data_IF_984360577183
#
_entry.id   IF_984360577183
#
_cell.length_a   1.000
_cell.length_b   1.000
_cell.length_c   1.000
_cell.angle_alpha   90.00
_cell.angle_beta   90.00
_cell.angle_gamma   90.00
#
_symmetry.space_group_name_H-M   'P 1'
#
loop_
_entity.id
_entity.type
_entity.pdbx_description
1 polymer ?
#
# COMPACT_ATOMS: atom_id res chain seq x y z
N UNK A 1 62.59 -27.72 18.35
CA UNK A 1 62.62 -28.96 17.01
C UNK A 1 61.31 -29.22 16.43
N UNK A 2 60.88 -28.21 15.44
CA UNK A 2 59.15 -29.20 14.99
C UNK A 2 59.65 -30.15 13.99
N UNK A 3 58.73 -31.03 13.59
CA UNK A 3 58.32 -32.23 12.74
C UNK A 3 57.40 -31.55 11.61
N UNK A 4 58.24 -31.41 10.70
CA UNK A 4 57.54 -32.15 9.22
C UNK A 4 56.06 -32.25 9.01
N UNK A 5 55.79 -31.03 7.63
CA UNK A 5 54.78 -31.44 7.19
C UNK A 5 54.41 -32.48 6.15
N UNK A 6 53.06 -32.87 5.82
CA UNK A 6 52.78 -34.04 5.24
C UNK A 6 51.53 -33.38 4.69
N UNK A 7 51.53 -33.67 2.82
CA UNK A 7 50.57 -32.46 2.09
C UNK A 7 49.14 -32.88 2.20
N UNK A 8 48.26 -32.25 1.70
CA UNK A 8 46.98 -32.16 1.79
C UNK A 8 46.75 -32.73 0.65
N UNK A 9 45.81 -33.61 0.19
CA UNK A 9 44.90 -34.00 -0.90
C UNK A 9 43.96 -33.30 -1.67
N UNK A 10 43.76 -32.92 -2.75
CA UNK A 10 42.83 -32.14 -3.70
C UNK A 10 41.50 -33.22 -3.32
N UNK A 11 40.66 -32.82 -2.89
CA UNK A 11 38.69 -32.75 -2.96
C UNK A 11 38.58 -32.13 -4.44
N UNK A 12 38.02 -32.68 -5.28
CA UNK A 12 37.36 -32.39 -6.20
C UNK A 12 35.89 -31.93 -5.99
N UNK A 13 35.82 -30.69 -6.46
CA UNK A 13 34.31 -30.09 -6.23
C UNK A 13 33.17 -30.81 -7.48
N UNK A 14 32.19 -31.62 -7.13
CA UNK A 14 31.24 -31.90 -8.48
C UNK A 14 30.19 -30.73 -8.98
N UNK A 15 30.42 -30.56 -10.41
CA UNK A 15 29.94 -29.67 -11.32
C UNK A 15 28.57 -29.57 -11.00
N UNK A 16 28.07 -28.95 -10.54
CA UNK A 16 26.66 -27.93 -10.62
C UNK A 16 25.65 -28.20 -11.91
N UNK A 17 25.16 -29.06 -12.19
CA UNK A 17 23.94 -29.26 -13.49
C UNK A 17 23.42 -27.87 -13.44
N UNK A 18 22.98 -27.24 -14.66
CA UNK A 18 22.15 -26.21 -15.15
C UNK A 18 20.54 -26.53 -14.77
N UNK A 19 19.57 -26.55 -14.09
CA UNK A 19 18.41 -25.95 -13.78
C UNK A 19 17.95 -25.78 -15.27
N UNK A 20 17.65 -26.11 -16.34
CA UNK A 20 16.69 -25.74 -17.22
C UNK A 20 15.14 -24.69 -16.90
N UNK A 21 15.20 -23.68 -17.31
CA UNK A 21 14.27 -22.94 -16.97
C UNK A 21 13.69 -22.75 -18.63
N UNK A 22 11.96 -23.08 -18.63
CA UNK A 22 11.39 -23.02 -20.06
C UNK A 22 11.32 -21.65 -20.92
N UNK A 23 12.17 -21.72 -21.45
CA UNK A 23 11.95 -20.29 -23.03
C UNK A 23 10.76 -20.42 -23.46
N UNK A 24 10.04 -19.22 -22.74
CA UNK A 24 8.98 -18.57 -24.08
C UNK A 24 9.59 -18.11 -24.64
N UNK A 25 9.78 -18.48 -26.13
CA UNK A 25 10.45 -17.60 -27.45
C UNK A 25 9.03 -16.61 -27.75
N UNK A 26 9.53 -15.50 -27.69
CA UNK A 26 9.11 -14.32 -28.13
C UNK A 26 9.78 -14.26 -29.49
N UNK A 27 9.36 -14.91 -30.72
CA UNK A 27 10.09 -14.39 -32.06
C UNK A 27 9.59 -13.36 -32.40
N UNK A 28 10.45 -12.40 -32.31
CA UNK A 28 9.54 -10.85 -33.23
C UNK A 28 11.12 -10.34 -33.25
N UNK A 29 12.20 -10.60 -34.21
CA UNK A 29 13.24 -9.68 -35.29
C UNK A 29 12.78 -9.85 -36.54
N UNK A 30 11.90 -9.37 -36.97
CA UNK A 30 12.52 -9.04 -38.26
C UNK A 30 12.95 -8.01 -39.07
N UNK A 31 14.27 -8.23 -39.75
CA UNK A 31 15.02 -7.36 -40.39
C UNK A 31 14.68 -5.56 -40.44
N UNK A 32 15.49 -5.09 -40.25
CA UNK A 32 15.43 -3.59 -41.38
C UNK A 32 17.29 -3.38 -41.09
N UNK A 33 17.59 -3.55 -42.61
CA UNK A 33 18.98 -3.23 -42.57
C UNK A 33 18.74 -2.19 -43.32
N UNK A 34 18.86 -0.85 -42.78
CA UNK A 34 19.14 0.93 -43.65
C UNK A 34 20.17 1.01 -43.17
N UNK A 35 20.82 1.58 -44.08
CA UNK A 35 22.26 2.21 -44.34
C UNK A 35 22.49 3.87 -43.35
N UNK A 36 23.70 3.89 -42.91
CA UNK A 36 24.19 4.81 -42.63
C UNK A 36 23.74 6.07 -42.91
N UNK A 37 22.14 6.70 -43.05
CA UNK A 37 22.35 7.84 -43.58
C UNK A 37 22.87 8.88 -42.06
N UNK A 38 23.94 10.22 -42.06
CA UNK A 38 24.33 11.11 -41.58
C UNK A 38 22.67 11.96 -41.42
N UNK A 39 22.18 11.45 -40.23
CA UNK A 39 21.41 12.31 -39.73
C UNK A 39 21.73 13.07 -38.55
N UNK A 40 22.29 14.96 -39.05
CA UNK A 40 22.22 15.26 -38.10
C UNK A 40 21.03 15.22 -36.44
N UNK A 41 21.38 15.05 -35.79
CA UNK A 41 20.24 15.29 -34.51
C UNK A 41 20.06 16.29 -34.16
N UNK A 42 18.37 16.50 -35.52
CA UNK A 42 17.71 17.85 -35.11
C UNK A 42 16.86 17.64 -33.77
N UNK A 43 17.25 18.39 -32.64
CA UNK A 43 16.34 18.34 -31.38
C UNK A 43 15.30 17.95 -31.67
N UNK A 44 14.75 17.02 -31.50
CA UNK A 44 12.87 16.54 -32.20
C UNK A 44 12.30 17.59 -30.51
N UNK A 45 11.79 18.37 -30.78
CA UNK A 45 10.71 19.21 -29.79
C UNK A 45 9.96 18.06 -29.62
N UNK A 46 9.50 17.75 -27.73
CA UNK A 46 8.47 17.22 -28.11
C UNK A 46 7.10 17.91 -27.87
N UNK A 47 6.74 17.85 -29.11
CA UNK A 47 5.28 18.29 -29.95
C UNK A 47 4.02 16.97 -30.03
N UNK A 48 4.00 16.51 -28.66
CA UNK A 48 2.89 16.20 -28.12
C UNK A 48 1.98 17.18 -27.55
N UNK A 49 1.25 17.69 -28.32
CA UNK A 49 -0.11 18.47 -27.84
C UNK A 49 -0.36 17.64 -26.69
N UNK A 50 -0.30 18.17 -24.90
CA UNK A 50 -0.67 17.61 -24.38
C UNK A 50 -2.41 18.32 -24.17
N UNK A 51 -3.07 17.54 -24.37
CA UNK A 51 -4.85 18.17 -24.44
C UNK A 51 -5.21 18.60 -23.17
N UNK A 52 -4.54 18.01 -21.74
CA UNK A 52 -4.90 18.58 -20.68
C UNK A 52 -3.84 18.24 -19.13
N UNK A 53 -3.61 18.62 -18.00
CA UNK A 53 -3.17 19.23 -17.54
C UNK A 53 -3.63 19.40 -16.07
N UNK A 54 -4.05 19.01 -15.12
CA UNK A 54 -4.69 18.87 -14.23
C UNK A 54 -3.41 19.42 -12.89
N UNK A 55 -3.74 19.77 -12.32
CA UNK A 55 -2.88 20.65 -11.20
C UNK A 55 -3.54 20.48 -10.00
N UNK A 56 -2.64 20.36 -8.13
CA UNK A 56 -3.67 20.17 -7.43
C UNK A 56 -2.70 20.14 -6.31
N UNK A 57 -2.87 20.53 -5.20
CA UNK A 57 -2.76 20.06 -3.81
C UNK A 57 -3.40 19.60 -2.66
N UNK A 58 -2.54 19.35 -1.45
CA UNK A 58 -3.40 19.24 -0.38
C UNK A 58 -2.57 19.03 0.81
N UNK A 59 -3.19 19.76 2.29
CA UNK A 59 -2.42 20.16 3.13
C UNK A 59 -3.52 19.21 4.47
N UNK A 60 -2.62 18.34 5.04
CA UNK A 60 -3.27 17.91 6.45
C UNK A 60 -2.70 17.95 7.27
N UNK A 61 -2.78 18.99 8.78
CA UNK A 61 -2.45 19.12 9.67
C UNK A 61 -2.77 18.25 10.99
N UNK A 62 -2.21 17.86 11.64
CA UNK A 62 -2.77 16.50 12.83
C UNK A 62 -2.37 17.21 13.47
N UNK A 63 -3.43 16.19 14.95
CA UNK A 63 -2.67 16.93 16.39
C UNK A 63 -3.03 15.49 17.06
N UNK A 64 -1.87 14.49 17.31
CA UNK A 64 -1.87 13.60 18.37
C UNK A 64 -1.83 13.97 20.29
N UNK A 65 -2.33 13.23 20.54
CA UNK A 65 -2.28 12.47 22.03
C UNK A 65 -2.24 11.89 22.69
N UNK A 66 -1.51 10.92 23.64
CA UNK A 66 -1.89 9.82 24.03
C UNK A 66 -1.60 9.63 25.56
N UNK A 67 -2.43 8.47 26.19
CA UNK A 67 -2.51 7.68 27.66
C UNK A 67 -1.02 7.74 28.16
N UNK A 68 -0.18 6.95 27.26
CA UNK A 68 1.03 6.46 27.24
C UNK A 68 2.21 7.76 27.98
N UNK A 69 2.78 7.65 29.02
CA UNK A 69 3.92 8.64 29.02
C UNK A 69 5.23 8.72 28.37
N UNK A 70 5.11 8.73 26.82
CA UNK A 70 6.09 9.01 26.20
C UNK A 70 6.77 10.40 25.54
N UNK A 71 7.71 10.19 25.07
CA UNK A 71 8.40 11.67 24.72
C UNK A 71 7.64 11.85 23.18
N UNK A 72 7.29 12.97 23.03
CA UNK A 72 6.56 13.69 22.12
C UNK A 72 4.82 12.91 21.99
N UNK A 73 3.87 12.99 23.77
CA UNK A 73 2.59 12.13 23.60
C UNK A 73 1.72 13.21 22.99
N UNK A 74 2.03 14.61 22.84
CA UNK A 74 1.32 15.54 22.62
C UNK A 74 2.28 16.27 21.38
N UNK A 75 1.75 16.56 20.08
CA UNK A 75 2.05 17.29 19.14
C UNK A 75 1.53 17.70 17.89
N UNK A 76 1.71 18.94 17.33
CA UNK A 76 0.68 19.19 16.19
C UNK A 76 2.07 18.81 15.08
N UNK A 77 1.82 18.65 13.93
CA UNK A 77 2.43 17.96 12.66
C UNK A 77 1.95 18.45 11.49
N UNK A 78 2.35 18.65 10.47
CA UNK A 78 1.86 18.65 9.21
C UNK A 78 2.35 17.40 8.28
N UNK A 79 1.12 16.30 8.56
CA UNK A 79 1.36 14.63 8.02
C UNK A 79 1.40 14.79 6.81
N UNK A 80 0.55 15.55 5.82
CA UNK A 80 1.07 15.51 4.63
C UNK A 80 0.47 17.30 4.21
N UNK A 81 2.03 17.02 3.28
CA UNK A 81 1.89 18.63 2.30
C UNK A 81 1.82 17.46 0.54
N UNK A 82 1.17 17.98 0.07
CA UNK A 82 1.31 17.19 -1.28
C UNK A 82 0.41 17.64 -2.25
N UNK A 83 1.64 17.99 -3.71
CA UNK A 83 1.48 18.80 -5.24
C UNK A 83 1.73 17.59 -5.84
N UNK A 84 0.39 17.63 -6.60
CA UNK A 84 0.29 16.60 -7.59
C UNK A 84 0.01 16.95 -9.41
N UNK A 85 0.24 16.82 -10.13
CA UNK A 85 -0.03 16.77 -11.61
C UNK A 85 -0.66 15.91 -12.40
N UNK A 86 -1.86 16.14 -13.37
CA UNK A 86 -2.23 14.68 -13.72
C UNK A 86 -2.58 15.25 -14.94
N UNK A 87 -1.74 14.37 -15.82
CA UNK A 87 -2.23 15.01 -17.68
C UNK A 87 -2.24 13.82 -18.34
N UNK A 88 -3.31 14.20 -19.06
CA UNK A 88 -3.62 13.80 -20.49
C UNK A 88 -3.00 13.46 -21.71
N UNK A 89 -2.23 12.86 -22.40
CA UNK A 89 -1.20 13.17 -23.23
C UNK A 89 -2.33 12.82 -24.32
N UNK A 90 -3.09 11.95 -24.67
CA UNK A 90 -3.91 11.88 -25.81
C UNK A 90 -5.51 10.84 -25.29
N UNK A 91 -6.05 10.28 -26.07
CA UNK A 91 -7.11 9.33 -25.91
C UNK A 91 -6.91 8.09 -25.18
N UNK A 92 -5.44 8.02 -25.32
CA UNK A 92 -5.19 6.88 -25.09
C UNK A 92 -3.73 6.75 -23.67
N UNK A 93 -3.10 7.72 -23.76
CA UNK A 93 -2.52 7.53 -22.50
C UNK A 93 -2.27 8.60 -22.05
N UNK A 94 -2.25 8.46 -20.30
CA UNK A 94 -1.91 9.99 -19.01
C UNK A 94 -1.04 9.58 -18.20
N UNK A 95 -0.65 10.36 -17.37
CA UNK A 95 0.50 10.02 -16.56
C UNK A 95 0.04 10.83 -15.07
N UNK A 96 0.77 10.61 -14.26
CA UNK A 96 0.32 11.26 -12.83
C UNK A 96 2.21 11.66 -11.91
N UNK A 97 1.86 12.41 -11.65
CA UNK A 97 3.27 12.43 -10.49
C UNK A 97 2.61 13.53 -9.13
N UNK A 98 2.88 12.72 -8.32
CA UNK A 98 2.16 13.22 -6.52
C UNK A 98 3.83 13.10 -5.80
N UNK A 99 3.68 14.28 -4.92
CA UNK A 99 4.83 14.58 -4.76
C UNK A 99 4.23 14.78 -3.04
N UNK A 100 5.17 14.26 -2.03
CA UNK A 100 4.72 14.82 -0.46
C UNK A 100 5.98 15.36 0.32
N UNK A 101 6.11 16.93 0.22
CA UNK A 101 6.83 17.71 0.62
C UNK A 101 6.44 17.46 2.43
N UNK A 102 5.92 16.56 3.44
CA UNK A 102 5.65 17.19 4.98
C UNK A 102 6.69 16.67 5.49
N UNK A 103 7.72 15.99 4.94
CA UNK A 103 8.76 15.40 5.33
C UNK A 103 10.37 16.08 5.78
N UNK A 104 11.48 15.72 5.69
CA UNK A 104 12.63 16.54 5.28
C UNK A 104 13.02 16.16 4.39
N UNK A 105 12.81 14.96 3.38
CA UNK A 105 13.07 15.53 2.18
C UNK A 105 11.34 15.24 1.52
N UNK A 106 11.55 15.64 0.08
CA UNK A 106 10.41 15.63 -1.07
C UNK A 106 10.67 13.81 -1.54
N UNK A 107 9.59 12.96 -1.90
CA UNK A 107 9.22 12.13 -1.24
C UNK A 107 8.25 11.62 -2.89
N UNK A 108 8.48 11.24 -4.27
CA UNK A 108 7.73 10.22 -4.90
C UNK A 108 6.18 9.48 -4.45
N UNK A 109 5.19 9.67 -4.47
CA UNK A 109 3.71 9.10 -3.91
C UNK A 109 3.75 8.09 -5.10
N UNK A 110 3.21 9.36 -6.03
CA UNK A 110 2.37 8.08 -7.97
C UNK A 110 3.57 9.05 -8.65
N UNK A 111 4.40 8.23 -9.41
CA UNK A 111 5.16 8.65 -10.70
C UNK A 111 4.86 7.39 -11.82
N UNK A 112 3.66 7.65 -12.20
CA UNK A 112 3.44 6.62 -13.70
C UNK A 112 2.56 7.12 -15.00
N UNK A 113 3.64 6.50 -15.54
CA UNK A 113 2.56 6.82 -17.00
C UNK A 113 1.50 5.51 -17.25
N UNK A 114 0.25 5.56 -18.10
CA UNK A 114 -0.84 4.55 -18.55
C UNK A 114 -0.79 4.46 -19.93
N UNK A 115 -1.04 3.33 -19.91
CA UNK A 115 -1.32 2.73 -21.01
C UNK A 115 -3.17 2.26 -21.59
N UNK A 116 -4.67 2.87 -21.94
CA UNK A 116 -5.29 2.57 -21.90
C UNK A 116 -5.71 1.52 -22.89
N UNK A 117 -5.67 0.49 -23.29
CA UNK A 117 -5.74 -0.06 -24.51
C UNK A 117 -7.26 -0.33 -24.97
N UNK A 118 -7.61 -0.84 -23.67
CA UNK A 118 -9.80 -0.98 -23.53
C UNK A 118 -10.02 -0.81 -22.15
N UNK A 119 -11.21 -0.59 -22.06
CA UNK A 119 -11.87 -0.98 -21.00
C UNK A 119 -10.70 -2.22 -19.88
N UNK A 120 -11.15 -2.97 -20.84
CA UNK A 120 -10.74 -4.67 -20.15
C UNK A 120 -9.22 -4.54 -19.82
N UNK A 121 -8.40 -3.51 -20.14
CA UNK A 121 -6.72 -3.61 -20.43
C UNK A 121 -6.20 -2.14 -20.28
N UNK A 122 -5.85 -1.84 -19.13
CA UNK A 122 -4.88 -0.30 -18.96
C UNK A 122 -3.69 -0.79 -18.28
N UNK A 123 -2.38 -0.58 -18.66
CA UNK A 123 -1.28 -0.97 -18.32
C UNK A 123 -0.56 0.41 -17.63
N UNK A 124 -0.01 0.31 -16.37
CA UNK A 124 1.00 1.21 -15.94
C UNK A 124 2.43 0.61 -15.66
N UNK A 125 3.08 1.89 -15.96
CA UNK A 125 4.29 1.51 -15.73
C UNK A 125 4.89 2.73 -14.42
N UNK A 126 5.70 2.67 -13.50
CA UNK A 126 6.24 3.43 -12.87
C UNK A 126 5.78 3.14 -11.46
N UNK A 127 5.84 4.37 -10.32
CA UNK A 127 5.72 3.89 -9.29
C UNK A 127 3.95 4.29 -8.35
N UNK A 128 3.59 2.94 -7.94
CA UNK A 128 1.70 2.90 -7.61
C UNK A 128 1.64 2.15 -6.32
N UNK A 129 0.62 1.94 -6.04
CA UNK A 129 0.51 0.66 -5.11
C UNK A 129 0.16 -0.48 -5.61
N UNK A 130 0.74 -1.25 -4.60
CA UNK A 130 0.40 -2.66 -5.40
C UNK A 130 -0.91 -2.86 -5.23
N UNK A 131 -1.61 -3.99 -5.94
CA UNK A 131 -2.78 -4.29 -6.07
C UNK A 131 -3.42 -5.45 -4.95
N UNK A 132 -3.43 -4.71 -3.98
CA UNK A 132 -3.88 -5.79 -2.68
C UNK A 132 -4.41 -5.13 -1.42
N UNK A 133 -5.66 -5.36 -0.98
CA UNK A 133 -5.94 -4.83 0.31
C UNK A 133 -6.74 -3.20 -0.68
N UNK A 134 -8.10 -3.36 0.30
CA UNK A 134 -9.36 -2.52 -0.53
C UNK A 134 -9.05 -1.21 0.75
N UNK A 135 -8.65 -1.44 1.57
CA UNK A 135 -8.24 -0.08 2.87
C UNK A 135 -6.98 0.92 2.38
N UNK A 136 -6.04 0.04 2.04
CA UNK A 136 -4.66 0.56 1.42
C UNK A 136 -4.40 1.02 0.06
N UNK A 137 -5.75 0.70 -1.05
CA UNK A 137 -6.06 1.51 -2.25
C UNK A 137 -6.97 2.46 -1.92
N UNK A 138 -7.88 2.57 -1.09
CA UNK A 138 -8.54 3.76 -0.82
C UNK A 138 -7.08 4.90 -0.45
N UNK A 139 -7.59 6.26 -1.43
CA UNK A 139 -6.91 7.01 -1.09
C UNK A 139 -7.02 8.04 -0.08
N UNK A 140 -5.55 8.37 0.90
CA UNK A 140 -5.91 8.94 2.20
C UNK A 140 -6.34 10.23 2.17
N UNK A 141 -7.42 10.23 0.97
CA UNK A 141 -7.67 11.45 1.05
C UNK A 141 -9.29 11.43 1.62
N UNK A 142 -10.09 10.09 1.15
CA UNK A 142 -10.96 9.25 1.47
C UNK A 142 -11.47 8.29 2.69
N UNK A 143 -10.22 8.15 3.83
CA UNK A 143 -10.08 7.16 4.92
C UNK A 143 -11.01 7.58 5.73
N UNK A 144 -11.85 6.57 6.08
CA UNK A 144 -12.81 6.85 6.82
C UNK A 144 -12.41 7.24 8.31
N UNK A 145 -11.42 6.72 8.87
CA UNK A 145 -10.32 7.06 10.26
C UNK A 145 -9.31 8.14 10.02
N UNK A 146 -9.09 9.15 11.08
CA UNK A 146 -7.63 9.53 10.95
C UNK A 146 -6.47 8.47 11.38
N UNK A 147 -6.01 8.56 9.95
CA UNK A 147 -4.92 7.20 9.81
C UNK A 147 -4.93 5.52 9.68
N UNK A 148 -4.73 4.92 8.76
CA UNK A 148 -5.21 3.68 8.71
C UNK A 148 -4.88 2.66 9.84
N UNK A 149 -3.68 2.72 10.23
CA UNK A 149 -2.61 1.83 11.24
C UNK A 149 -3.58 1.94 12.82
N UNK A 150 -4.02 3.11 13.28
CA UNK A 150 -4.44 2.87 14.33
C UNK A 150 -3.68 3.31 15.45
N UNK A 151 -2.84 4.18 15.30
CA UNK A 151 -1.17 3.69 15.91
C UNK A 151 -1.63 5.30 17.74
N UNK A 152 -0.88 4.46 18.50
CA UNK A 152 -1.10 5.59 19.88
C UNK A 152 0.16 5.46 20.44
N UNK A 153 0.56 6.75 20.29
CA UNK A 153 2.12 7.04 20.40
C UNK A 153 2.72 6.12 21.88
N UNK A 154 4.21 5.70 21.89
CA UNK A 154 4.66 5.21 22.74
C UNK A 154 4.01 3.72 23.46
N UNK A 155 3.08 3.43 22.43
CA UNK A 155 1.94 1.81 22.43
C UNK A 155 3.25 0.74 22.33
N UNK A 156 3.07 -0.79 22.85
CA UNK A 156 3.47 -2.11 22.77
C UNK A 156 3.78 -2.24 21.20
N UNK A 157 4.89 -2.94 21.09
CA UNK A 157 5.48 -2.69 19.40
C UNK A 157 4.76 -3.94 18.95
N UNK A 158 4.27 -4.43 18.45
CA UNK A 158 3.93 -5.68 17.12
C UNK A 158 4.58 -6.37 16.49
N UNK A 159 4.91 -7.55 16.84
CA UNK A 159 6.18 -8.59 16.53
C UNK A 159 5.85 -8.12 14.30
N UNK A 160 7.49 -7.63 14.46
CA UNK A 160 7.74 -7.67 12.79
C UNK A 160 6.79 -5.98 12.14
N UNK A 161 5.82 -5.45 12.79
CA UNK A 161 5.02 -4.51 12.04
C UNK A 161 5.18 -2.99 12.65
N UNK A 162 5.72 -3.08 14.47
CA UNK A 162 6.07 -1.87 15.26
C UNK A 162 4.49 -1.49 15.60
N UNK A 163 4.79 -0.40 16.61
CA UNK A 163 3.34 0.21 16.75
C UNK A 163 2.14 -0.71 17.56
N UNK A 164 0.86 -0.80 17.26
CA UNK A 164 0.24 -1.55 17.94
C UNK A 164 -0.40 -2.74 16.63
N UNK A 165 -0.62 -4.03 16.95
CA UNK A 165 -1.21 -4.63 15.79
C UNK A 165 -2.58 -3.98 15.29
N UNK A 166 -2.78 -4.27 14.04
CA UNK A 166 -4.27 -3.79 13.63
C UNK A 166 -3.92 -4.05 12.08
N UNK A 167 -5.04 -3.91 11.88
CA UNK A 167 -5.10 -4.85 9.89
C UNK A 167 -4.34 -4.06 9.16
N UNK A 168 -4.32 -2.78 8.74
CA UNK A 168 -3.91 -1.73 7.84
C UNK A 168 -2.00 -1.56 8.08
N UNK A 169 -2.07 -2.21 9.55
CA UNK A 169 -0.72 -2.29 9.86
C UNK A 169 0.26 -3.65 8.66
N UNK A 170 -0.54 -4.34 9.09
CA UNK A 170 -0.10 -5.73 8.46
C UNK A 170 0.19 -5.90 7.02
N UNK A 171 -1.50 -5.35 6.22
CA UNK A 171 -1.08 -4.80 4.91
C UNK A 171 0.12 -3.79 4.37
N UNK A 172 0.24 -2.63 4.88
CA UNK A 172 1.41 -2.09 4.59
C UNK A 172 2.91 -2.47 5.10
N UNK A 173 2.76 -2.83 6.36
CA UNK A 173 4.36 -2.68 6.70
C UNK A 173 5.09 -4.07 6.56
N UNK A 174 3.98 -5.11 5.94
CA UNK A 174 4.89 -6.21 5.54
C UNK A 174 4.70 -5.93 3.63
N UNK A 175 4.70 -4.53 3.49
CA UNK A 175 4.79 -4.28 1.94
C UNK A 175 3.92 -5.11 1.29
N UNK A 176 2.64 -5.92 1.87
CA UNK A 176 1.70 -6.48 0.28
C UNK A 176 0.68 -5.61 -0.34
N UNK A 177 0.87 -4.57 0.34
CA UNK A 177 -0.14 -3.44 -0.20
C UNK A 177 0.73 -1.62 -0.55
N UNK A 178 1.75 -1.44 -0.19
CA UNK A 178 2.56 -0.60 -0.16
C UNK A 178 2.99 0.24 -1.81
N UNK A 179 3.72 1.13 -1.49
CA UNK A 179 3.83 2.14 -2.83
C UNK A 179 5.07 1.32 -3.62
N UNK A 180 5.46 1.01 -4.91
CA UNK A 180 6.35 0.64 -4.93
C UNK A 180 6.38 0.88 -6.59
N UNK A 181 7.81 0.42 -7.26
CA UNK A 181 7.78 0.42 -8.58
C UNK A 181 7.57 -0.92 -9.56
N UNK A 182 6.91 -0.48 -10.43
CA UNK A 182 6.87 -1.72 -11.25
C UNK A 182 5.75 -1.26 -12.59
N UNK A 183 5.08 -2.63 -12.97
CA UNK A 183 4.05 -2.45 -14.07
C UNK A 183 2.41 -2.75 -13.36
N UNK A 184 1.74 -1.94 -13.69
CA UNK A 184 0.64 -2.51 -13.08
C UNK A 184 -0.82 -2.90 -14.38
N UNK A 185 -1.46 -3.92 -14.47
CA UNK A 185 -2.26 -4.37 -15.57
C UNK A 185 -3.55 -3.99 -14.49
N UNK A 186 -4.90 -3.52 -15.59
CA UNK A 186 -5.78 -3.36 -14.67
C UNK A 186 -6.90 -3.27 -16.19
N UNK A 187 -8.27 -3.62 -15.34
CA UNK A 187 -8.86 -3.82 -16.08
C UNK A 187 -10.39 -3.87 -16.03
N UNK A 188 -11.72 -4.01 -16.37
CA UNK A 188 -13.12 -4.15 -16.20
C UNK A 188 -13.43 -4.86 -17.49
N UNK A 189 -14.28 -5.88 -16.83
CA UNK A 189 -15.23 -7.25 -17.67
C UNK A 189 -16.08 -7.54 -16.85
N UNK A 190 -17.25 -7.91 -17.96
CA UNK A 190 -18.47 -7.87 -17.50
C UNK A 190 -19.72 -7.23 -17.52
N UNK A 191 -19.28 -5.94 -18.36
CA UNK A 191 -19.79 -4.71 -18.28
C UNK A 191 -19.61 -4.07 -17.03
N UNK A 192 -18.42 -4.18 -16.54
CA UNK A 192 -17.88 -3.21 -15.33
C UNK A 192 -18.23 -4.01 -14.03
N UNK A 193 -18.96 -5.30 -14.10
CA UNK A 193 -19.42 -5.94 -12.77
C UNK A 193 -18.16 -6.38 -12.42
N UNK A 194 -16.77 -6.86 -13.02
CA UNK A 194 -15.68 -7.55 -12.34
C UNK A 194 -14.72 -6.26 -12.90
N UNK A 195 -14.18 -5.90 -11.64
CA UNK A 195 -13.09 -5.31 -12.03
C UNK A 195 -11.68 -6.76 -11.56
N UNK A 196 -10.21 -6.01 -11.93
CA UNK A 196 -9.32 -6.72 -11.74
C UNK A 196 -7.85 -5.92 -11.75
N UNK A 197 -6.93 -5.78 -10.63
CA UNK A 197 -5.28 -5.39 -10.76
C UNK A 197 -4.75 -6.53 -10.94
N UNK A 198 -3.64 -6.14 -10.88
CA UNK A 198 -2.23 -7.74 -10.64
C UNK A 198 -0.90 -6.35 -11.15
N UNK A 199 -0.08 -6.48 -10.39
CA UNK A 199 1.25 -5.76 -10.52
C UNK A 199 2.32 -6.65 -10.08
N UNK A 200 3.49 -6.68 -11.00
CA UNK A 200 4.79 -7.12 -10.92
C UNK A 200 5.69 -5.92 -10.22
N UNK A 201 6.35 -5.81 -9.34
CA UNK A 201 7.28 -4.80 -8.43
C UNK A 201 8.35 -5.01 -7.96
N UNK A 202 9.38 -3.88 -7.54
CA UNK A 202 10.51 -4.63 -7.76
C UNK A 202 10.85 -5.30 -6.07
N UNK A 203 9.76 -4.86 -5.26
CA UNK A 203 10.12 -5.37 -3.99
C UNK A 203 10.10 -4.43 -2.69
N UNK A 204 11.45 -3.72 -2.34
CA UNK A 204 11.71 -2.75 -1.89
C UNK A 204 10.81 -1.67 -1.43
N UNK A 205 9.85 -1.21 -2.07
CA UNK A 205 8.79 -0.45 -1.66
C UNK A 205 9.29 0.84 -2.37
N UNK A 206 8.66 2.50 -1.67
CA UNK A 206 8.75 3.71 -2.59
C UNK A 206 9.82 3.81 -2.58
N UNK A 207 10.63 4.82 -3.63
CA UNK A 207 11.51 5.33 -4.05
C UNK A 207 12.74 5.00 -3.75
N UNK A 208 12.33 3.35 -4.21
CA UNK A 208 13.98 2.34 -3.68
C UNK A 208 13.91 1.69 -4.67
N UNK A 209 15.37 1.39 -5.25
CA UNK A 209 16.09 0.73 -6.31
C UNK A 209 15.76 -0.93 -6.26
N UNK A 210 15.99 -1.63 -6.95
CA UNK A 210 15.49 -3.06 -7.11
C UNK A 210 17.19 -3.62 -6.06
N UNK A 211 17.30 -4.91 -5.32
CA UNK A 211 18.43 -4.69 -4.75
C UNK A 211 18.99 -6.21 -4.91
N UNK A 212 18.24 -7.51 -5.33
CA UNK A 212 17.93 -8.75 -5.18
C UNK A 212 17.68 -9.23 -6.40
N UNK A 213 17.23 -8.91 -7.57
CA UNK A 213 16.71 -8.75 -8.77
C UNK A 213 15.28 -10.24 -9.30
N UNK A 214 14.72 -9.90 -7.51
CA UNK A 214 13.77 -10.86 -7.92
C UNK A 214 12.42 -9.78 -7.99
N UNK A 215 11.43 -10.57 -7.64
CA UNK A 215 10.12 -9.49 -8.27
C UNK A 215 8.84 -9.95 -6.75
N UNK A 216 8.13 -8.73 -6.38
CA UNK A 216 6.51 -9.13 -6.10
C UNK A 216 5.91 -8.63 -6.62
N UNK A 217 4.81 -9.55 -6.46
CA UNK A 217 3.49 -9.66 -7.16
C UNK A 217 2.35 -9.26 -6.31
N UNK A 218 1.28 -9.08 -6.82
CA UNK A 218 0.16 -8.64 -5.96
C UNK A 218 -1.21 -9.01 -7.07
N UNK A 219 -2.13 -9.54 -6.87
CA UNK A 219 -3.37 -9.51 -7.80
C UNK A 219 -4.73 -9.56 -6.78
N UNK A 220 -5.75 -8.48 -7.35
CA UNK A 220 -6.77 -8.03 -6.41
C UNK A 220 -8.31 -8.44 -7.99
N UNK A 221 -9.00 -9.32 -7.48
CA UNK A 221 -10.22 -9.60 -8.07
C UNK A 221 -11.36 -9.12 -7.28
N UNK A 222 -11.95 -8.22 -8.16
CA UNK A 222 -13.43 -7.07 -7.31
C UNK A 222 -14.64 -7.63 -8.37
N UNK A 223 -15.28 -7.73 -7.82
CA UNK A 223 -17.04 -8.25 -7.99
C UNK A 223 -17.98 -7.22 -7.44
N UNK A 224 -18.62 -6.67 -8.19
CA UNK A 224 -20.01 -5.84 -7.91
C UNK A 224 -21.37 -6.49 -8.29
N UNK A 225 -22.23 -7.54 -7.22
CA UNK A 225 -22.96 -8.07 -7.29
C UNK A 225 -23.97 -7.36 -7.16
N UNK A 226 -24.17 -5.97 -6.83
CA UNK A 226 -25.36 -5.25 -6.78
C UNK A 226 -24.82 -3.48 -6.54
N UNK A 227 -25.94 -2.58 -6.66
CA UNK A 227 -25.23 -1.12 -6.77
C UNK A 227 -24.72 -0.94 -5.48
N UNK A 228 -23.43 -0.40 -5.47
CA UNK A 228 -23.05 0.07 -3.84
C UNK A 228 -22.82 -1.42 -2.80
N UNK A 229 -22.38 -2.38 -3.85
CA UNK A 229 -21.34 -3.51 -3.20
C UNK A 229 -20.27 -3.96 -3.69
N UNK A 230 -19.39 -4.18 -3.03
CA UNK A 230 -18.36 -4.65 -3.67
C UNK A 230 -17.27 -5.53 -2.79
N UNK A 231 -17.23 -6.71 -3.65
CA UNK A 231 -16.64 -8.04 -2.89
C UNK A 231 -15.32 -8.09 -3.33
N UNK A 232 -13.92 -8.26 -2.69
CA UNK A 232 -12.62 -8.17 -3.13
C UNK A 232 -12.10 -9.43 -2.63
N UNK A 233 -11.06 -10.04 -3.59
CA UNK A 233 -10.31 -10.96 -3.56
C UNK A 233 -9.14 -10.57 -3.73
N UNK A 234 -7.85 -10.99 -2.65
CA UNK A 234 -6.54 -10.41 -2.90
C UNK A 234 -5.85 -11.37 -2.66
N UNK A 235 -4.45 -11.41 -3.36
CA UNK A 235 -3.22 -12.05 -3.40
C UNK A 235 -2.15 -11.72 -3.38
N UNK A 236 -0.92 -11.71 -2.67
CA UNK A 236 0.26 -10.67 -2.58
C UNK A 236 1.60 -11.97 -2.21
N UNK A 237 2.59 -11.88 -3.06
CA UNK A 237 3.73 -12.35 -2.75
C UNK A 237 4.93 -11.81 -2.58
N UNK A 238 5.11 -11.44 -1.77
CA UNK A 238 6.11 -10.15 -1.14
C UNK A 238 7.81 -10.85 -1.64
N UNK A 239 8.77 -10.36 -2.19
CA UNK A 239 10.09 -11.07 -2.52
C UNK A 239 10.72 -9.78 -1.02
N UNK A 240 11.54 -10.94 -0.25
CA UNK A 240 12.52 -10.06 0.81
C UNK A 240 14.08 -10.95 0.84
N UNK A 241 14.82 -10.20 1.52
CA UNK A 241 15.84 -10.83 1.69
C UNK A 241 15.83 -11.18 2.75
N UNK A 242 15.74 -13.06 3.27
CA UNK A 242 15.54 -13.30 4.86
C UNK A 242 16.88 -13.06 5.57
N UNK A 243 16.98 -12.66 6.52
CA UNK A 243 18.34 -12.18 7.39
C UNK A 243 19.15 -13.05 8.34
N UNK A 244 18.12 -14.35 8.36
CA UNK A 244 18.94 -15.24 8.84
C UNK A 244 19.20 -15.93 8.32
N UNK A 245 18.93 -16.71 7.21
CA UNK A 245 19.69 -17.52 6.12
C UNK A 245 20.02 -17.08 5.17
N UNK A 246 20.05 -15.53 5.22
CA UNK A 246 20.72 -15.07 3.80
C UNK A 246 20.54 -15.33 2.50
N UNK A 247 19.28 -15.90 2.25
CA UNK A 247 19.23 -16.22 0.80
C UNK A 247 17.64 -15.38 0.41
N UNK A 248 17.07 -15.21 -0.77
CA UNK A 248 16.05 -14.73 -0.99
C UNK A 248 15.03 -15.45 -0.74
N UNK A 249 13.79 -15.16 -0.27
CA UNK A 249 12.42 -15.63 0.30
C UNK A 249 10.87 -15.04 -0.08
N UNK A 250 10.40 -15.66 -0.37
CA UNK A 250 8.65 -15.08 -0.81
C UNK A 250 8.01 -15.27 0.51
N UNK A 251 7.11 -14.31 0.90
CA UNK A 251 6.16 -14.71 2.04
C UNK A 251 5.00 -13.92 0.89
N UNK A 252 3.59 -15.30 1.41
CA UNK A 252 2.20 -14.84 0.44
C UNK A 252 1.67 -13.83 1.60
N UNK A 253 0.30 -13.31 0.95
CA UNK A 253 -0.47 -13.18 1.68
C UNK A 253 -1.85 -13.47 0.94
N UNK A 254 -2.96 -13.79 1.90
CA UNK A 254 -4.27 -13.80 1.23
C UNK A 254 -5.39 -12.76 1.77
N UNK A 255 -6.37 -12.25 1.34
CA UNK A 255 -7.30 -11.05 2.02
C UNK A 255 -8.63 -11.14 1.03
N UNK A 256 -9.86 -11.57 2.03
CA UNK A 256 -11.04 -10.81 1.27
C UNK A 256 -11.79 -9.93 1.87
N UNK A 257 -12.47 -8.79 1.45
CA UNK A 257 -12.59 -7.53 1.77
C UNK A 257 -13.99 -7.43 0.57
N UNK A 258 -14.86 -6.80 1.94
CA UNK A 258 -16.89 -6.43 1.69
C UNK A 258 -16.58 -4.59 1.85
N UNK A 259 -17.24 -4.20 0.56
CA UNK A 259 -17.40 -2.79 0.81
C UNK A 259 -19.08 -2.33 0.46
N UNK A 260 -19.74 -2.14 1.25
CA UNK A 260 -21.19 -1.43 1.30
C UNK A 260 -21.67 -0.36 1.40
N UNK A 261 -21.90 0.28 0.72
CA UNK A 261 -22.19 1.76 0.52
C UNK A 261 -21.09 3.13 -0.51
N UNK A 262 -21.06 4.33 -0.03
CA UNK A 262 -19.58 4.92 -0.85
C UNK A 262 -19.53 6.53 0.09
N UNK A 263 -18.19 6.73 -0.74
CA UNK A 263 -18.29 8.03 0.14
C UNK A 263 -18.98 9.19 -0.09
N UNK A 264 -20.15 9.16 -0.93
CA UNK A 264 -20.73 10.61 -1.50
C UNK A 264 -21.90 11.30 -0.04
N UNK A 265 -22.51 9.43 0.53
CA UNK A 265 -22.77 9.80 1.29
C UNK A 265 -24.23 8.64 2.29
N UNK A 266 -24.89 8.68 3.66
CA UNK A 266 -25.14 7.70 3.73
C UNK A 266 -24.66 6.69 4.75
N UNK A 267 -25.04 5.58 4.66
CA UNK A 267 -24.39 4.62 5.17
C UNK A 267 -23.14 3.58 4.51
N UNK A 268 -21.97 3.34 4.59
CA UNK A 268 -20.81 2.89 4.66
C UNK A 268 -20.22 1.73 5.45
N UNK A 269 -19.77 0.87 4.74
CA UNK A 269 -18.97 0.06 6.03
C UNK A 269 -17.81 -0.82 4.98
N UNK A 270 -16.86 -1.34 5.52
CA UNK A 270 -15.50 -1.72 5.24
C UNK A 270 -15.34 -2.78 5.70
N UNK A 271 -15.10 -4.30 5.64
CA UNK A 271 -14.69 -4.91 6.74
C UNK A 271 -13.60 -5.79 5.33
N UNK A 272 -12.98 -6.34 6.05
CA UNK A 272 -11.71 -7.27 5.64
C UNK A 272 -11.40 -8.14 6.74
N UNK A 273 -10.39 -9.50 5.86
CA UNK A 273 -10.07 -10.26 6.79
C UNK A 273 -8.60 -11.02 5.89
N UNK A 274 -7.24 -10.91 6.71
CA UNK A 274 -5.89 -11.28 5.60
C UNK A 274 -5.45 -11.92 6.70
N UNK A 275 -5.22 -13.08 6.42
CA UNK A 275 -4.03 -14.32 6.37
C UNK A 275 -3.07 -14.19 5.51
N UNK A 276 -1.46 -14.43 6.51
CA UNK A 276 -0.20 -14.60 5.55
C UNK A 276 0.92 -14.65 6.36
N UNK A 277 1.99 -14.83 5.76
CA UNK A 277 3.31 -14.79 6.44
C UNK A 277 4.15 -13.53 7.27
N UNK A 278 4.30 -13.25 8.03
CA UNK A 278 5.31 -12.17 8.94
C UNK A 278 6.50 -12.26 8.59
N UNK A 279 7.40 -12.39 7.15
CA UNK A 279 8.84 -12.22 7.11
C UNK A 279 9.57 -11.10 8.12
N UNK A 280 8.74 -10.63 8.54
CA UNK A 280 9.83 -9.51 9.47
C UNK A 280 9.78 -10.12 11.13
N UNK A 281 9.40 -11.27 11.49
CA UNK A 281 8.92 -11.76 12.34
C UNK A 281 9.43 -13.55 12.55
N UNK A 282 10.61 -13.62 12.31
CA UNK A 282 11.33 -14.85 11.94
C UNK A 282 11.89 -15.68 12.83
N UNK A 283 11.02 -17.04 12.99
CA UNK A 283 12.80 -17.95 13.83
C UNK A 283 13.94 -18.07 13.87
N UNK A 284 14.37 -19.04 14.92
CA UNK A 284 15.87 -18.86 14.94
C UNK A 284 16.55 -19.72 13.31
N UNK A 285 15.48 -20.33 12.96
CA UNK A 285 16.25 -20.91 11.34
C UNK A 285 15.54 -20.32 10.01
N UNK A 286 14.83 -19.35 10.20
CA UNK A 286 14.51 -17.92 9.64
C UNK A 286 13.17 -18.57 9.12
N UNK A 287 12.22 -19.37 9.74
CA UNK A 287 11.00 -19.08 8.77
C UNK A 287 10.28 -18.19 9.58
N UNK A 288 9.06 -17.78 9.02
CA UNK A 288 8.85 -16.93 8.81
C UNK A 288 7.10 -17.29 9.94
N UNK A 289 7.08 -16.14 11.29
CA UNK A 289 5.34 -16.74 11.67
C UNK A 289 4.25 -16.35 10.78
N UNK A 290 2.90 -16.83 10.86
CA UNK A 290 1.84 -16.85 10.51
C UNK A 290 0.95 -16.21 11.14
N UNK A 291 0.53 -14.73 10.31
CA UNK A 291 -0.21 -13.88 11.02
C UNK A 291 -2.09 -13.74 10.69
N UNK A 292 -2.50 -13.33 11.23
CA UNK A 292 -3.84 -12.88 11.09
C UNK A 292 -4.40 -11.81 11.61
N UNK A 293 -5.03 -11.31 10.78
CA UNK A 293 -6.07 -10.12 10.96
C UNK A 293 -7.16 -10.08 10.32
N UNK A 294 -8.16 -9.11 11.22
CA UNK A 294 -9.56 -8.75 10.33
C UNK A 294 -10.00 -7.07 10.85
N UNK A 295 -10.46 -6.09 10.39
CA UNK A 295 -11.08 -5.08 10.12
C UNK A 295 -12.38 -4.91 9.82
N UNK A 296 -13.08 -3.98 10.78
CA UNK A 296 -14.41 -3.67 10.50
C UNK A 296 -14.62 -2.31 10.54
N UNK A 297 -14.81 -1.22 9.37
CA UNK A 297 -15.25 -0.11 9.59
C UNK A 297 -16.87 0.40 9.04
N UNK A 298 -17.63 0.90 10.11
CA UNK A 298 -18.93 1.40 9.86
C UNK A 298 -18.94 3.12 10.23
N UNK A 299 -19.44 3.63 8.93
CA UNK A 299 -20.48 5.09 9.08
C UNK A 299 -21.44 5.49 8.44
N UNK A 300 -21.88 6.74 8.67
CA UNK A 300 -23.20 6.97 8.29
C UNK A 300 -22.70 8.25 7.90
N UNK A 301 -22.86 9.28 7.09
CA UNK A 301 -22.85 10.16 6.87
C UNK A 301 -24.28 11.54 6.63
N UNK A 302 -24.70 12.00 7.63
CA UNK A 302 -25.92 12.60 7.73
C UNK A 302 -25.50 14.36 6.89
N UNK A 303 -26.49 14.71 6.32
CA UNK A 303 -26.06 15.92 5.54
C UNK A 303 -26.63 16.88 6.82
N UNK A 304 -25.94 17.91 6.78
CA UNK A 304 -26.85 19.28 7.59
C UNK A 304 -27.40 20.32 6.97
N UNK A 305 -28.63 20.59 6.95
CA UNK A 305 -29.23 21.12 6.19
C UNK A 305 -29.22 22.96 6.75
N UNK A 306 -29.45 24.07 5.90
CA UNK A 306 -29.43 25.26 6.46
C UNK A 306 -28.47 26.61 5.99
N UNK A 307 -27.51 25.93 5.22
CA UNK A 307 -26.59 27.20 4.40
C UNK A 307 -25.17 27.43 5.67
N UNK A 308 -25.31 26.47 6.25
CA UNK A 308 -23.56 26.49 7.71
C UNK A 308 -22.47 25.73 6.59
N UNK A 309 -21.39 26.13 7.09
CA UNK A 309 -20.56 26.06 6.66
C UNK A 309 -20.26 24.23 7.00
N UNK A 310 -20.55 23.79 7.97
CA UNK A 310 -20.60 21.99 7.74
C UNK A 310 -21.50 21.36 7.09
N UNK A 311 -21.09 21.15 6.07
CA UNK A 311 -22.08 19.82 5.06
C UNK A 311 -22.87 18.76 5.65
N UNK A 312 -21.73 17.96 6.07
CA UNK A 312 -22.03 16.98 6.99
C UNK A 312 -21.45 16.72 8.10
N UNK A 313 -22.13 15.29 8.81
CA UNK A 313 -21.67 14.92 10.10
C UNK A 313 -21.39 13.66 9.48
N UNK A 314 -20.42 12.95 9.98
CA UNK A 314 -20.08 11.42 9.69
C UNK A 314 -19.81 11.08 10.98
N UNK A 315 -20.31 9.95 11.91
CA UNK A 315 -19.75 9.40 12.82
C UNK A 315 -19.16 7.90 12.19
N UNK A 316 -18.06 7.76 13.04
CA UNK A 316 -17.24 6.47 12.48
C UNK A 316 -16.79 5.97 13.81
N UNK A 317 -16.99 4.09 13.16
CA UNK A 317 -16.40 3.16 14.38
C UNK A 317 -15.63 2.38 13.60
N UNK A 318 -14.53 2.15 14.42
CA UNK A 318 -13.75 0.97 13.77
C UNK A 318 -13.52 0.24 14.82
N UNK A 319 -13.15 -1.54 14.40
CA UNK A 319 -12.65 -2.06 15.45
C UNK A 319 -11.82 -2.97 14.24
N UNK A 320 -10.88 -3.18 14.73
CA UNK A 320 -9.45 -4.17 14.30
C UNK A 320 -8.70 -4.86 15.34
N UNK A 321 -8.62 -6.53 14.70
CA UNK A 321 -7.50 -7.28 15.62
C UNK A 321 -6.51 -7.54 14.59
N UNK A 322 -5.64 -7.66 15.14
CA UNK A 322 -4.44 -8.60 14.84
C UNK A 322 -3.53 -9.41 15.93
N UNK A 323 -3.28 -10.27 15.06
CA UNK A 323 -2.59 -11.72 15.50
C UNK A 323 -1.02 -11.54 14.65
N UNK A 324 0.18 -11.46 15.53
CA UNK A 324 0.96 -11.52 14.44
C UNK A 324 1.92 -12.98 14.67
N UNK A 325 1.87 -13.57 15.08
CA UNK A 325 2.16 -14.98 15.45
C UNK A 325 1.01 -15.93 15.96
N UNK A 326 0.27 -16.81 14.79
CA UNK A 326 -0.57 -17.58 15.55
C UNK A 326 0.04 -18.67 16.06
N UNK A 327 1.30 -19.14 16.16
CA UNK A 327 1.90 -19.71 17.21
C UNK A 327 2.52 -19.55 18.49
N UNK A 328 2.34 -18.54 18.83
CA UNK A 328 2.31 -17.61 19.82
C UNK A 328 1.29 -17.48 20.85
N UNK A 329 1.25 -16.93 21.86
CA UNK A 329 -0.18 -16.87 22.81
C UNK A 329 0.26 -15.02 23.47
N UNK A 330 -0.84 -14.50 23.28
CA UNK A 330 -0.40 -13.08 24.15
C UNK A 330 -0.17 -11.98 23.12
N UNK A 331 0.27 -11.82 22.22
CA UNK A 331 1.07 -11.22 21.27
C UNK A 331 -0.02 -10.31 20.77
N UNK A 332 -0.97 -10.51 20.05
CA UNK A 332 -1.82 -9.97 19.48
C UNK A 332 -2.66 -8.90 20.28
N UNK A 333 -3.95 -8.65 19.68
CA UNK A 333 -4.58 -7.36 20.17
C UNK A 333 -5.49 -6.31 19.33
N UNK A 334 -6.45 -5.73 20.13
CA UNK A 334 -7.91 -5.30 19.55
C UNK A 334 -8.06 -3.50 19.64
N UNK A 335 -7.73 -2.69 18.15
CA UNK A 335 -8.44 -1.53 18.41
C UNK A 335 -9.56 -1.20 18.25
N UNK A 336 -10.04 -0.42 18.80
CA UNK A 336 -11.55 0.00 18.96
C UNK A 336 -11.06 1.62 18.86
N UNK A 337 -12.03 2.17 17.35
CA UNK A 337 -11.88 3.59 17.01
C UNK A 337 -13.40 4.17 16.89
N UNK A 338 -13.59 4.84 18.01
CA UNK A 338 -14.42 5.44 17.61
C UNK A 338 -14.10 7.25 16.95
N UNK A 339 -14.91 7.53 16.07
CA UNK A 339 -14.18 8.91 15.81
C UNK A 339 -15.81 9.80 15.08
N UNK A 340 -15.25 11.13 14.59
CA UNK A 340 -16.31 11.87 13.89
C UNK A 340 -15.54 12.41 12.67
N UNK A 341 -16.10 12.62 11.75
CA UNK A 341 -15.85 13.62 10.65
C UNK A 341 -16.82 15.19 10.22
N UNK A 342 -16.49 15.86 9.93
CA UNK A 342 -17.39 17.23 9.32
C UNK A 342 -17.07 17.64 8.46
N UNK A 343 -17.40 17.51 7.39
CA UNK A 343 -17.04 17.39 5.90
C UNK A 343 -17.63 19.44 5.58
N UNK A 344 -17.31 19.67 5.23
CA UNK A 344 -16.95 21.18 4.28
C UNK A 344 -17.67 20.81 2.83
N UNK A 345 -17.21 22.27 2.58
CA UNK A 345 -17.71 22.63 0.56
C UNK A 345 -16.27 21.65 0.33
N UNK A 346 -16.79 21.25 -0.96
CA UNK A 346 -15.50 20.40 -1.82
C UNK A 346 -15.04 18.62 -1.14
N UNK A 347 -13.84 18.88 -1.19
CA UNK A 347 -13.48 17.59 -0.15
C UNK A 347 -12.60 18.02 1.19
N UNK A 348 -12.61 19.46 1.83
CA UNK A 348 -12.56 20.02 3.07
C UNK A 348 -13.62 19.08 3.98
N UNK A 349 -12.24 18.70 5.09
CA UNK A 349 -12.62 17.73 6.06
C UNK A 349 -12.44 17.94 7.42
N UNK A 350 -12.66 18.02 8.94
CA UNK A 350 -11.70 18.05 9.75
C UNK A 350 -12.13 16.73 10.40
N UNK A 351 -11.76 15.92 10.77
CA UNK A 351 -11.95 14.33 11.83
C UNK A 351 -11.14 14.06 12.95
N UNK A 352 -11.71 13.78 13.64
CA UNK A 352 -11.04 13.27 15.10
C UNK A 352 -11.93 12.09 15.33
N UNK A 353 -10.69 11.48 15.76
CA UNK A 353 -10.80 9.84 16.66
C UNK A 353 -10.16 9.80 18.21
N UNK A 354 -10.59 8.50 18.30
CA UNK A 354 -9.54 7.95 19.68
C UNK A 354 -9.47 6.54 19.46
N UNK A 355 -8.42 6.29 19.27
CA UNK A 355 -7.70 5.05 18.87
C UNK A 355 -7.25 4.07 20.13
N UNK A 356 -8.70 3.34 21.16
CA UNK A 356 -8.46 2.50 22.08
C UNK A 356 -8.04 1.03 21.63
N UNK A 357 -6.18 0.94 22.05
CA UNK A 357 -5.89 -0.23 21.88
C UNK A 357 -5.61 -1.27 23.43
N UNK A 358 -5.93 -2.25 22.90
CA UNK A 358 -6.68 -3.66 24.17
C UNK A 358 -5.18 -4.61 23.45
N UNK A 359 -4.50 -4.44 24.25
CA UNK A 359 -3.18 -5.72 23.91
C UNK A 359 -3.68 -6.93 24.60
N UNK A 360 -3.56 -8.14 23.94
CA UNK A 360 -3.49 -9.27 24.77
C UNK A 360 -3.11 -9.83 26.11
N UNK A 361 -1.80 -9.01 26.28
CA UNK A 361 -0.76 -9.09 27.19
C UNK A 361 -0.39 -7.65 27.73
N UNK A 362 -1.60 -7.19 28.39
CA UNK A 362 -1.16 -5.92 29.12
C UNK A 362 -2.08 -4.77 29.39
N UNK A 363 -2.27 -3.46 29.49
CA UNK A 363 -3.33 -2.59 30.19
C UNK A 363 -3.98 -2.04 28.90
N UNK A 364 -4.81 -1.40 28.55
CA UNK A 364 -5.62 -0.70 27.66
C UNK A 364 -4.75 0.84 27.53
N UNK A 365 -4.96 0.83 26.64
CA UNK A 365 -3.79 2.56 26.24
C UNK A 365 -4.98 3.34 25.02
N UNK A 366 -5.38 4.72 25.04
CA UNK A 366 -5.65 5.47 23.98
C UNK A 366 -4.68 6.19 23.46
N UNK A 367 -5.06 6.77 22.27
CA UNK A 367 -4.62 8.00 21.13
C UNK A 367 -5.58 8.54 21.11
N UNK A 368 -5.35 10.25 21.11
CA UNK A 368 -6.42 11.04 20.37
C UNK A 368 -5.97 11.33 19.02
N UNK A 369 -6.65 11.48 17.91
CA UNK A 369 -6.08 12.08 16.83
C UNK A 369 -7.05 13.26 16.09
N UNK A 370 -6.63 14.30 15.83
CA UNK A 370 -7.88 15.30 14.87
C UNK A 370 -6.75 15.73 13.52
N UNK A 371 -7.66 15.84 12.71
CA UNK A 371 -6.88 16.16 11.57
C UNK A 371 -7.24 17.03 10.50
N UNK A 372 -7.49 17.86 9.80
CA UNK A 372 -7.66 18.90 8.95
C UNK A 372 -7.34 18.03 7.66
N UNK A 373 -8.33 18.35 6.65
CA UNK A 373 -8.03 17.82 5.62
C UNK A 373 -8.41 19.17 4.40
N UNK A 374 -7.41 19.67 4.01
CA UNK A 374 -7.78 21.08 2.65
C UNK A 374 -6.84 20.75 1.62
N UNK A 375 -8.20 21.02 0.22
CA UNK A 375 -7.62 20.84 -0.87
C UNK A 375 -7.43 22.10 -1.53
N UNK A 376 -7.13 22.20 -2.39
CA UNK A 376 -6.77 23.24 -3.36
C UNK A 376 -6.12 23.44 -5.06
#
# INVERSE_FOLDING_TARGET
>A
MPPASTPTAMHRTPLARPCAAPAVALTLLAALSLPPAHAAAQAVEPRAPVERTELGGRVHVQYNTSSVNAENGSEFFVRRARIWAATRVNDWIDGAVLVDISGSVASARYAFVRMSLSPAARLSFGQFKRAFDNFELTSSADILVVERDGDVAGAFDCAGVGGVCSYSRFSERLLFSSLDVGVLLQGEVADGKVGYLITATNGPGPNTREENDAKSYSGRLEWLPAPGVKVGANLGIHDYPNAVTGHDAYAPATAVDLEIGDFAGGFHLQAGVMKGENWRNLDADGRESDFLTWQGIVTYRFPVDGGHRVHAVEPVGRVSWADPDEGAAGDGGMIFTPGVILHFNGRNKVAANVDVWRPQGGGTVWGLKAQTYVYF
#
